data_IF_512898681312
#
_entry.id   IF_512898681312
#
_cell.length_a   1.000
_cell.length_b   1.000
_cell.length_c   1.000
_cell.angle_alpha   90.00
_cell.angle_beta   90.00
_cell.angle_gamma   90.00
#
_symmetry.space_group_name_H-M   'P 1'
#
loop_
_entity.id
_entity.type
_entity.pdbx_description
1 polymer ?
#
# COMPACT_ATOMS: atom_id res chain seq x y z
N UNK A 1 -18.83 -5.01 19.68
CA UNK A 1 -18.83 -5.07 18.55
C UNK A 1 -19.12 -6.51 18.00
N UNK A 2 -20.48 -7.08 17.92
CA UNK A 2 -20.78 -8.46 17.95
C UNK A 2 -21.43 -8.00 16.35
N UNK A 3 -21.29 -9.36 15.42
CA UNK A 3 -21.59 -9.16 13.87
C UNK A 3 -20.70 -8.91 12.91
N UNK A 4 -19.74 -10.13 13.11
CA UNK A 4 -19.31 -10.17 11.39
C UNK A 4 -20.67 -10.23 10.69
N UNK A 5 -20.77 -9.62 9.44
CA UNK A 5 -22.50 -9.39 8.49
C UNK A 5 -22.66 -10.78 8.63
N UNK A 6 -23.83 -10.78 9.67
CA UNK A 6 -25.21 -11.60 8.95
C UNK A 6 -26.42 -10.95 7.82
N UNK A 7 -25.83 -10.82 6.73
CA UNK A 7 -26.70 -10.27 5.53
C UNK A 7 -27.69 -11.14 4.83
N UNK A 8 -29.22 -10.63 5.42
CA UNK A 8 -30.28 -11.33 4.72
C UNK A 8 -29.60 -12.15 2.96
N UNK A 9 -30.65 -13.38 2.90
CA UNK A 9 -30.04 -13.88 1.87
C UNK A 9 -30.49 -12.77 0.48
N UNK A 10 -31.44 -12.56 0.38
CA UNK A 10 -32.28 -11.47 -0.42
C UNK A 10 -31.56 -9.82 -0.57
N UNK A 11 -31.20 -9.43 0.67
CA UNK A 11 -30.45 -8.15 0.66
C UNK A 11 -29.47 -8.19 -0.42
N UNK A 12 -29.59 -6.66 -1.28
CA UNK A 12 -28.69 -6.98 -2.22
C UNK A 12 -27.11 -6.55 -1.80
N UNK A 13 -26.43 -6.74 -2.10
CA UNK A 13 -24.62 -6.47 -1.74
C UNK A 13 -24.59 -4.96 -1.40
N UNK A 14 -23.44 -4.45 -0.55
CA UNK A 14 -23.63 -3.24 0.08
C UNK A 14 -22.95 -2.59 -1.55
N UNK A 15 -23.81 -0.99 -1.77
CA UNK A 15 -23.47 -0.27 -2.93
C UNK A 15 -22.82 0.64 -2.03
N UNK A 16 -22.09 1.43 -3.17
CA UNK A 16 -21.65 2.60 -2.69
C UNK A 16 -22.46 4.05 -2.32
N UNK A 17 -23.77 3.94 -3.22
CA UNK A 17 -24.44 5.21 -3.27
C UNK A 17 -25.30 5.12 -1.88
N UNK A 18 -25.92 3.85 -1.49
CA UNK A 18 -26.70 3.78 -0.07
C UNK A 18 -25.84 4.19 0.61
N UNK A 19 -24.58 3.39 0.75
CA UNK A 19 -24.12 3.62 1.85
C UNK A 19 -23.37 4.86 2.18
N UNK A 20 -23.07 5.93 1.28
CA UNK A 20 -22.81 7.35 1.21
C UNK A 20 -23.90 8.53 1.79
N UNK A 21 -25.08 7.69 1.22
CA UNK A 21 -26.15 8.49 2.47
C UNK A 21 -26.17 7.72 3.52
N UNK A 22 -26.12 6.48 4.06
CA UNK A 22 -26.30 6.21 5.44
C UNK A 22 -25.45 6.65 5.96
N UNK A 23 -23.98 6.74 5.30
CA UNK A 23 -22.99 7.54 6.49
C UNK A 23 -23.22 9.40 6.62
N UNK A 24 -23.44 9.91 5.87
CA UNK A 24 -23.85 11.48 6.20
C UNK A 24 -25.21 11.20 7.56
N UNK A 25 -26.34 10.13 7.36
CA UNK A 25 -27.02 9.97 8.54
C UNK A 25 -26.18 9.56 9.91
N UNK A 26 -25.43 8.55 9.75
CA UNK A 26 -24.31 8.32 10.87
C UNK A 26 -23.26 9.62 11.58
N UNK A 27 -22.95 9.98 10.15
CA UNK A 27 -21.99 10.89 11.24
C UNK A 27 -23.09 12.29 12.07
N UNK A 28 -24.41 12.05 12.11
CA UNK A 28 -24.85 12.83 12.71
C UNK A 28 -25.07 12.43 14.59
N UNK A 29 -25.35 10.81 14.42
CA UNK A 29 -26.07 10.15 15.62
C UNK A 29 -24.35 9.84 16.20
N UNK A 30 -23.43 9.64 15.44
CA UNK A 30 -22.01 8.94 15.99
C UNK A 30 -20.84 9.84 16.17
N UNK A 31 -20.61 10.69 17.45
CA UNK A 31 -19.44 11.38 17.56
C UNK A 31 -17.44 11.00 16.88
N UNK A 32 -17.60 9.69 17.04
CA UNK A 32 -16.43 9.21 16.58
C UNK A 32 -16.49 9.45 15.05
N UNK A 33 -17.18 8.49 14.26
CA UNK A 33 -16.87 8.80 12.72
C UNK A 33 -17.20 10.18 12.74
N UNK A 34 -17.89 11.66 12.75
CA UNK A 34 -17.88 12.63 12.65
C UNK A 34 -16.48 13.62 13.04
N UNK A 35 -15.69 12.46 13.79
CA UNK A 35 -13.81 13.25 13.85
C UNK A 35 -13.35 12.95 12.61
N UNK A 36 -13.40 12.16 11.80
CA UNK A 36 -12.81 11.53 10.86
C UNK A 36 -12.86 11.84 9.39
N UNK A 37 -12.42 12.12 8.02
CA UNK A 37 -12.32 13.26 7.11
C UNK A 37 -13.70 12.14 6.20
N UNK A 38 -14.29 13.11 5.82
CA UNK A 38 -15.50 12.83 4.69
C UNK A 38 -15.17 11.89 3.71
N UNK A 39 -13.72 12.23 2.66
CA UNK A 39 -13.16 11.87 1.84
C UNK A 39 -12.50 10.22 2.00
N UNK A 40 -11.66 10.31 3.24
CA UNK A 40 -11.25 9.09 3.83
C UNK A 40 -12.56 8.07 4.40
N UNK A 41 -13.53 8.37 4.72
CA UNK A 41 -14.89 7.86 5.00
C UNK A 41 -15.23 7.06 3.56
N UNK A 42 -15.50 7.98 2.65
CA UNK A 42 -16.28 7.84 1.07
C UNK A 42 -15.32 6.51 0.61
N UNK A 43 -13.93 6.92 1.15
CA UNK A 43 -12.90 6.08 0.10
C UNK A 43 -12.99 4.53 0.37
N UNK A 44 -13.38 4.39 2.49
CA UNK A 44 -13.26 2.76 2.99
C UNK A 44 -14.67 2.45 2.34
N UNK A 45 -15.80 3.24 2.34
CA UNK A 45 -16.85 2.41 1.23
C UNK A 45 -17.20 2.06 0.01
N UNK A 46 -15.94 3.18 -0.64
CA UNK A 46 -15.59 2.52 -1.94
C UNK A 46 -15.04 1.13 -2.13
N UNK A 47 -14.38 1.62 -1.05
CA UNK A 47 -12.90 -0.17 -0.80
C UNK A 47 -14.42 -1.63 -0.05
N UNK A 48 -15.36 -1.35 0.14
CA UNK A 48 -16.40 -2.16 1.16
C UNK A 48 -16.86 -2.96 -0.87
N UNK A 49 -16.94 -1.74 -1.48
CA UNK A 49 -17.65 -1.83 -2.69
C UNK A 49 -16.86 -3.20 -3.67
N UNK A 50 -15.80 -2.63 -3.73
CA UNK A 50 -14.86 -3.09 -4.82
C UNK A 50 -14.53 -4.93 -3.99
N UNK A 51 -14.72 -4.88 -2.65
CA UNK A 51 -14.42 -5.92 -2.23
C UNK A 51 -15.92 -7.32 -2.62
N UNK A 52 -17.20 -6.82 -2.26
CA UNK A 52 -17.88 -7.32 -3.01
C UNK A 52 -18.05 -7.47 -4.64
N UNK A 53 -18.02 -7.03 -5.18
CA UNK A 53 -17.27 -6.64 -6.88
C UNK A 53 -16.31 -8.11 -7.24
N UNK A 54 -15.48 -7.71 -6.31
CA UNK A 54 -14.52 -9.07 -6.42
C UNK A 54 -14.83 -10.21 -6.16
N UNK A 55 -16.01 -10.10 -5.42
CA UNK A 55 -16.07 -11.67 -4.67
C UNK A 55 -17.25 -12.71 -5.76
N UNK A 56 -18.24 -11.43 -6.40
CA UNK A 56 -18.76 -11.80 -7.39
C UNK A 56 -18.19 -12.01 -8.87
N UNK A 57 -17.43 -11.33 -9.44
CA UNK A 57 -16.71 -10.92 -10.39
C UNK A 57 -15.66 -11.92 -10.97
N UNK A 58 -15.10 -12.52 -9.44
CA UNK A 58 -13.62 -13.13 -9.75
C UNK A 58 -13.88 -14.54 -9.17
N UNK A 59 -14.89 -14.44 -8.08
CA UNK A 59 -14.68 -15.72 -8.01
C UNK A 59 -14.33 -15.87 -5.98
N UNK A 60 -14.06 -14.65 -5.56
CA UNK A 60 -13.24 -14.19 -4.29
C UNK A 60 -14.41 -14.90 -3.19
N UNK A 61 -13.47 -15.02 -2.03
CA UNK A 61 -14.37 -15.32 -0.79
C UNK A 61 -15.07 -14.08 -0.02
N UNK A 62 -15.56 -14.68 0.64
CA UNK A 62 -16.93 -13.62 1.46
C UNK A 62 -15.23 -12.12 1.87
N UNK A 63 -15.97 -11.18 1.88
CA UNK A 63 -14.98 -9.68 1.96
C UNK A 63 -15.50 -9.58 3.88
N UNK A 64 -14.12 -9.35 4.57
CA UNK A 64 -13.92 -9.59 5.81
C UNK A 64 -13.62 -8.65 6.47
N UNK A 65 -13.76 -8.04 7.50
CA UNK A 65 -13.63 -6.48 8.20
C UNK A 65 -11.75 -6.53 8.67
N UNK A 66 -11.32 -5.12 8.17
CA UNK A 66 -9.89 -5.26 8.71
C UNK A 66 -10.28 -4.81 10.16
N UNK A 67 -9.54 -5.55 11.04
CA UNK A 67 -9.12 -4.99 12.75
C UNK A 67 -8.58 -3.86 12.41
N UNK A 68 -7.98 -3.47 13.94
CA UNK A 68 -7.17 -2.56 14.42
C UNK A 68 -5.49 -3.09 13.76
N UNK A 69 -5.65 -3.95 13.47
CA UNK A 69 -3.64 -4.55 13.35
C UNK A 69 -3.83 -4.49 11.90
N UNK A 70 -4.77 -5.27 11.03
CA UNK A 70 -4.90 -5.06 9.50
C UNK A 70 -5.03 -4.05 8.90
N UNK A 71 -5.81 -2.77 9.64
CA UNK A 71 -5.54 -1.47 9.21
C UNK A 71 -4.11 -0.80 8.57
N UNK A 72 -3.90 -0.53 7.60
CA UNK A 72 -2.57 -0.15 7.36
C UNK A 72 -2.28 1.58 6.87
N UNK A 73 -3.55 1.67 6.05
CA UNK A 73 -3.36 2.83 5.05
C UNK A 73 -4.86 3.46 5.21
N UNK A 74 -4.70 4.73 4.66
CA UNK A 74 -5.92 5.34 4.48
C UNK A 74 -5.70 6.84 3.62
N UNK A 75 -6.38 7.19 2.68
CA UNK A 75 -6.52 8.22 1.36
C UNK A 75 -7.43 9.31 1.94
N UNK A 76 -6.45 10.08 1.64
CA UNK A 76 -6.81 11.57 0.99
C UNK A 76 -7.30 11.43 -0.20
N UNK A 77 -8.02 11.75 -1.17
CA UNK A 77 -8.06 11.09 -2.28
C UNK A 77 -7.78 12.59 -3.25
N UNK A 78 -7.87 13.36 -2.47
CA UNK A 78 -7.47 15.22 -3.41
C UNK A 78 -7.96 16.09 -2.28
N UNK A 79 -7.73 17.32 -2.47
CA UNK A 79 -6.89 18.50 -2.04
C UNK A 79 -7.21 19.41 -2.32
N UNK A 80 -8.02 20.53 -1.90
CA UNK A 80 -8.29 22.04 -2.90
C UNK A 80 -6.82 22.66 -2.81
N UNK A 81 -5.85 23.03 -2.37
CA UNK A 81 -4.70 23.25 -2.30
C UNK A 81 -3.92 22.63 -2.21
N UNK A 82 -2.41 22.65 -2.17
CA UNK A 82 -1.02 21.69 -2.00
C UNK A 82 -0.83 21.83 -0.62
N UNK A 83 -1.15 21.13 0.08
CA UNK A 83 -1.44 20.43 1.36
C UNK A 83 0.77 20.13 1.51
N UNK A 84 1.18 20.29 0.94
CA UNK A 84 2.75 20.34 1.09
C UNK A 84 3.02 21.94 1.44
N UNK A 85 4.20 21.76 2.44
CA UNK A 85 4.94 23.05 2.47
C UNK A 85 6.27 22.78 3.46
N UNK A 86 7.40 23.28 2.47
CA UNK A 86 8.84 22.93 3.56
C UNK A 86 8.76 20.89 3.79
N UNK A 87 9.33 21.05 4.94
CA UNK A 87 8.87 19.53 5.28
C UNK A 87 7.89 19.05 6.40
N UNK A 88 6.49 19.98 5.87
CA UNK A 88 5.54 19.77 6.24
C UNK A 88 4.22 19.47 5.57
N UNK A 89 3.32 19.03 5.96
CA UNK A 89 2.06 18.26 5.47
C UNK A 89 0.66 18.44 6.22
N UNK A 90 0.00 19.13 5.44
CA UNK A 90 -1.38 19.40 6.37
C UNK A 90 -2.37 18.82 5.60
N UNK A 91 -2.51 18.11 6.51
CA UNK A 91 -4.07 17.00 6.53
C UNK A 91 -5.18 17.28 7.32
N UNK A 92 -6.54 17.16 6.55
CA UNK A 92 -7.52 17.32 6.91
C UNK A 92 -7.85 16.51 8.23
N UNK A 93 -8.36 17.15 9.45
CA UNK A 93 -8.40 16.78 10.79
C UNK A 93 -7.64 16.40 11.61
N UNK A 94 -6.09 15.71 10.63
CA UNK A 94 -5.12 15.28 12.01
C UNK A 94 -4.19 16.72 12.23
N UNK A 95 -4.15 17.81 11.34
CA UNK A 95 -3.18 18.95 11.32
C UNK A 95 -2.27 19.04 10.54
N UNK A 96 -1.33 19.70 10.79
CA UNK A 96 0.32 19.87 10.18
C UNK A 96 1.29 18.81 10.89
N UNK A 97 1.87 18.18 9.88
CA UNK A 97 2.90 16.87 10.63
C UNK A 97 3.91 17.35 9.52
N UNK A 98 5.29 17.14 10.38
CA UNK A 98 5.92 17.40 10.11
C UNK A 98 6.61 16.01 9.03
N UNK A 99 7.40 15.75 7.95
CA UNK A 99 7.74 14.43 7.10
C UNK A 99 8.85 14.99 6.64
N UNK A 100 9.69 14.28 6.15
CA UNK A 100 11.13 14.08 5.31
C UNK A 100 10.59 13.63 4.06
N UNK A 101 10.84 14.74 3.54
CA UNK A 101 10.23 14.80 1.90
C UNK A 101 11.39 13.76 1.20
N UNK A 102 11.18 12.55 0.85
CA UNK A 102 12.37 11.49 0.21
C UNK A 102 13.16 11.97 -1.09
N UNK A 103 12.11 12.87 -1.60
CA UNK A 103 12.27 13.21 -3.52
C UNK A 103 11.78 14.43 -3.22
N UNK A 104 12.28 15.31 -4.21
CA UNK A 104 11.85 17.26 -4.57
C UNK A 104 10.49 16.41 -5.83
N UNK A 105 9.65 17.07 -4.99
CA UNK A 105 8.43 17.24 -6.68
C UNK A 105 8.84 17.34 -7.11
N UNK A 106 8.65 16.79 -8.32
CA UNK A 106 9.23 17.81 -9.81
C UNK A 106 8.33 18.37 -10.65
N UNK A 107 9.20 19.74 -10.92
CA UNK A 107 8.28 20.29 -11.93
C UNK A 107 7.19 20.22 -12.74
N UNK A 108 6.30 20.92 -12.71
CA UNK A 108 5.34 20.37 -13.54
C UNK A 108 4.15 19.27 -13.10
N UNK A 109 4.37 19.02 -11.77
CA UNK A 109 3.90 17.77 -10.97
C UNK A 109 2.97 18.55 -10.30
N UNK A 110 1.84 18.24 -10.13
CA UNK A 110 0.60 18.20 -9.25
C UNK A 110 0.11 16.84 -8.33
N UNK A 111 0.10 17.75 -6.75
CA UNK A 111 -0.71 16.47 -6.00
C UNK A 111 -1.75 16.15 -6.13
N UNK A 112 -2.09 15.04 -6.51
CA UNK A 112 -3.34 14.54 -6.53
C UNK A 112 -4.03 13.84 -5.47
N UNK A 113 -3.09 13.22 -4.58
CA UNK A 113 -4.03 11.96 -3.44
C UNK A 113 -2.86 12.07 -3.08
N UNK A 114 -3.24 11.62 -1.35
CA UNK A 114 -2.33 11.44 -0.41
C UNK A 114 -2.47 10.36 0.01
N UNK A 115 -1.85 9.03 0.30
CA UNK A 115 -1.90 8.00 1.37
C UNK A 115 -1.21 7.82 2.26
N UNK A 116 -1.72 8.15 3.54
CA UNK A 116 -0.84 7.30 4.47
C UNK A 116 -0.71 5.75 5.13
N UNK A 117 0.55 5.57 4.86
CA UNK A 117 0.79 4.01 5.47
C UNK A 117 1.69 3.89 6.36
N UNK A 118 1.27 2.95 7.28
CA UNK A 118 1.58 2.38 8.42
C UNK A 118 2.76 0.90 7.77
N UNK A 119 3.70 1.17 7.81
CA UNK A 119 4.58 0.18 8.08
C UNK A 119 5.34 -0.20 8.98
N UNK A 120 6.63 -1.25 9.09
CA UNK A 120 7.33 -1.33 10.15
C UNK A 120 7.73 -0.65 10.78
N UNK A 121 8.77 -0.06 9.85
CA UNK A 121 9.54 1.22 10.61
C UNK A 121 8.84 2.56 10.85
N UNK A 122 7.63 2.81 10.26
CA UNK A 122 6.84 3.96 10.60
C UNK A 122 5.70 4.19 9.72
N UNK A 123 5.22 6.01 9.80
CA UNK A 123 4.25 6.39 9.07
C UNK A 123 5.11 6.91 7.64
N UNK A 124 4.75 6.50 6.69
CA UNK A 124 4.79 7.24 5.73
C UNK A 124 3.66 7.64 4.63
N UNK A 125 3.96 9.08 3.97
CA UNK A 125 3.34 9.64 3.35
C UNK A 125 3.74 9.11 1.81
N UNK A 126 2.57 8.67 0.88
CA UNK A 126 2.75 8.10 -0.42
C UNK A 126 1.87 9.25 -1.25
N UNK A 127 2.73 9.59 -1.75
CA UNK A 127 2.32 10.70 -2.73
C UNK A 127 1.93 10.58 -4.31
N UNK A 128 0.89 10.63 -4.62
CA UNK A 128 0.61 10.58 -6.02
C UNK A 128 0.95 11.94 -6.93
N UNK A 129 1.47 12.23 -8.18
CA UNK A 129 1.75 13.27 -8.44
C UNK A 129 0.98 13.11 -9.95
N UNK A 130 0.47 13.88 -10.80
CA UNK A 130 0.30 14.12 -11.91
C UNK A 130 0.59 15.28 -12.62
N UNK A 131 1.17 14.79 -13.51
CA UNK A 131 2.00 16.13 -14.48
C UNK A 131 0.88 15.79 -16.57
N UNK A 132 0.54 17.00 -16.56
CA UNK A 132 0.04 17.30 -17.95
C UNK A 132 0.76 16.99 -19.17
N UNK A 133 2.17 16.61 -18.69
CA UNK A 133 2.85 16.38 -20.29
C UNK A 133 2.15 14.65 -20.79
N UNK A 134 2.44 15.25 -22.08
CA UNK A 134 1.80 13.87 -23.07
C UNK A 134 2.56 12.65 -23.26
N UNK A 135 2.77 11.55 -22.65
CA UNK A 135 3.75 10.85 -23.13
C UNK A 135 3.51 10.12 -23.99
N UNK A 136 4.20 10.21 -25.64
CA UNK A 136 3.72 9.34 -26.67
C UNK A 136 3.88 8.04 -26.53
N UNK A 137 3.36 7.36 -27.47
CA UNK A 137 3.35 5.95 -27.46
C UNK A 137 4.28 5.42 -27.92
N UNK A 138 4.28 4.04 -27.17
CA UNK A 138 5.70 3.47 -27.93
C UNK A 138 5.36 3.11 -28.84
N UNK A 139 6.36 3.67 -30.12
CA UNK A 139 6.24 2.77 -31.09
C UNK A 139 6.41 1.32 -31.37
N UNK A 140 5.43 0.77 -32.00
CA UNK A 140 4.85 -0.49 -32.53
C UNK A 140 6.46 -1.34 -32.74
N UNK A 141 6.91 -0.87 -33.33
CA UNK A 141 8.55 -1.22 -33.78
C UNK A 141 9.38 -1.07 -33.46
N UNK A 142 10.79 -1.73 -32.92
CA UNK A 142 12.33 -1.95 -32.14
C UNK A 142 12.93 -2.51 -32.24
N UNK A 143 14.21 -2.49 -32.09
CA UNK A 143 15.26 -3.75 -31.75
C UNK A 143 14.83 -4.71 -30.67
N UNK A 144 14.69 -5.55 -31.29
CA UNK A 144 13.97 -7.08 -30.36
C UNK A 144 15.14 -7.46 -29.30
N UNK A 145 14.94 -7.21 -28.51
CA UNK A 145 15.59 -7.85 -27.01
C UNK A 145 15.41 -8.84 -26.49
N UNK A 146 15.92 -9.96 -26.94
CA UNK A 146 15.65 -11.47 -26.11
C UNK A 146 16.03 -10.85 -24.81
N UNK A 147 15.22 -11.50 -23.73
CA UNK A 147 15.71 -11.43 -22.09
C UNK A 147 15.30 -12.81 -21.33
N UNK A 148 16.49 -13.22 -21.18
CA UNK A 148 16.44 -15.10 -20.51
C UNK A 148 16.54 -14.16 -18.77
N UNK A 149 15.74 -15.02 -17.82
CA UNK A 149 16.00 -14.96 -16.65
C UNK A 149 15.86 -16.27 -16.13
N UNK A 150 17.12 -16.45 -15.03
CA UNK A 150 18.05 -17.18 -14.77
C UNK A 150 18.00 -17.36 -13.34
N UNK A 151 18.44 -18.52 -12.77
CA UNK A 151 19.14 -18.85 -10.98
C UNK A 151 20.46 -18.45 -11.09
N UNK A 152 21.65 -18.63 -11.91
CA UNK A 152 22.72 -17.82 -11.76
C UNK A 152 22.60 -16.51 -11.95
N UNK A 153 22.34 -16.13 -13.35
CA UNK A 153 22.32 -14.67 -13.89
C UNK A 153 20.78 -14.51 -13.36
N UNK A 154 20.92 -13.38 -13.03
CA UNK A 154 19.51 -12.57 -12.86
C UNK A 154 18.51 -12.63 -13.65
N UNK A 155 19.52 -11.60 -15.23
CA UNK A 155 18.73 -11.51 -16.25
C UNK A 155 20.35 -11.60 -17.16
N UNK A 156 19.86 -12.15 -18.08
CA UNK A 156 20.74 -12.09 -19.69
C UNK A 156 19.63 -11.70 -21.26
N UNK A 157 20.71 -10.92 -21.94
CA UNK A 157 19.99 -10.15 -22.97
C UNK A 157 20.90 -11.56 -24.20
N UNK A 158 19.85 -11.21 -25.36
CA UNK A 158 20.40 -11.35 -26.51
C UNK A 158 21.67 -10.92 -27.05
N UNK A 159 21.80 -9.42 -26.29
CA UNK A 159 23.28 -9.18 -26.83
C UNK A 159 24.53 -9.56 -25.68
N UNK A 160 24.52 -10.00 -24.80
CA UNK A 160 25.14 -10.82 -23.80
C UNK A 160 25.28 -9.48 -22.56
N UNK A 161 24.53 -9.09 -22.71
CA UNK A 161 24.84 -7.99 -21.14
C UNK A 161 24.02 -9.29 -20.12
N UNK A 162 24.67 -9.09 -19.08
CA UNK A 162 24.45 -10.30 -18.21
C UNK A 162 24.31 -9.44 -16.52
N UNK A 163 23.20 -9.54 -16.28
CA UNK A 163 23.22 -9.15 -14.69
C UNK A 163 23.27 -10.15 -13.56
N UNK A 164 23.78 -10.19 -12.82
CA UNK A 164 24.40 -10.90 -11.56
C UNK A 164 22.78 -10.57 -10.79
N UNK A 165 22.94 -12.17 -10.27
CA UNK A 165 22.03 -12.42 -9.10
C UNK A 165 22.03 -11.77 -7.95
N UNK A 166 21.07 -10.99 -7.42
CA UNK A 166 21.57 -10.03 -6.03
C UNK A 166 21.25 -11.36 -4.95
N UNK A 167 22.29 -11.08 -3.85
CA UNK A 167 22.29 -12.23 -2.72
C UNK A 167 21.76 -11.96 -1.31
N UNK A 168 21.13 -10.80 -1.38
CA UNK A 168 20.70 -10.36 0.02
C UNK A 168 19.52 -11.12 0.20
N UNK A 169 18.70 -11.78 -0.79
CA UNK A 169 17.76 -12.97 0.15
C UNK A 169 18.12 -14.03 0.78
N UNK A 170 19.15 -14.38 0.52
CA UNK A 170 19.50 -15.32 1.01
C UNK A 170 19.49 -14.93 2.70
N UNK A 171 20.52 -14.04 3.01
CA UNK A 171 20.82 -13.47 4.39
C UNK A 171 19.52 -13.16 5.12
N UNK A 172 18.90 -12.48 4.41
CA UNK A 172 17.54 -11.66 4.90
C UNK A 172 16.52 -12.60 5.54
N UNK A 173 16.39 -14.29 4.30
CA UNK A 173 15.59 -14.78 4.78
C UNK A 173 16.11 -16.03 5.87
N UNK A 174 17.50 -16.05 5.87
CA UNK A 174 17.73 -16.88 7.00
C UNK A 174 17.69 -15.85 8.56
N UNK A 175 18.06 -14.49 8.46
CA UNK A 175 18.00 -14.30 9.62
C UNK A 175 15.70 -14.15 10.27
N UNK A 176 15.26 -13.75 9.02
CA UNK A 176 13.93 -14.55 9.30
C UNK A 176 13.49 -15.52 9.82
N UNK A 177 13.98 -16.60 9.38
CA UNK A 177 13.66 -18.08 9.55
C UNK A 177 14.59 -18.52 11.00
N UNK A 178 15.42 -17.63 11.80
CA UNK A 178 15.95 -17.53 13.42
C UNK A 178 14.85 -16.75 13.62
N UNK A 179 14.49 -15.93 13.63
CA UNK A 179 12.85 -15.00 14.21
C UNK A 179 11.81 -15.63 14.21
N UNK A 180 11.64 -16.23 13.02
CA UNK A 180 10.10 -17.09 13.61
C UNK A 180 10.53 -18.69 14.51
N UNK A 181 11.15 -19.21 14.02
CA UNK A 181 11.96 -20.41 15.24
C UNK A 181 11.64 -19.99 16.66
N UNK A 182 12.61 -18.62 16.71
CA UNK A 182 12.15 -18.35 18.43
C UNK A 182 10.67 -17.73 18.91
N UNK A 183 9.90 -17.12 17.68
CA UNK A 183 8.27 -16.79 17.72
C UNK A 183 7.48 -18.32 18.10
N UNK A 184 8.00 -19.30 17.69
CA UNK A 184 7.31 -20.11 17.91
C UNK A 184 7.06 -21.08 19.45
N UNK A 185 8.26 -20.72 20.06
CA UNK A 185 7.94 -21.02 21.77
C UNK A 185 7.74 -20.28 22.15
N UNK A 186 7.74 -19.13 22.27
CA UNK A 186 6.79 -17.82 22.98
C UNK A 186 5.44 -17.50 23.30
N UNK A 187 5.42 -17.38 24.11
CA UNK A 187 3.85 -17.24 24.98
C UNK A 187 3.12 -16.51 24.22
N UNK A 188 1.74 -17.14 23.36
CA UNK A 188 1.01 -16.09 23.33
C UNK A 188 0.60 -14.61 23.89
N UNK A 189 0.39 -13.39 23.41
CA UNK A 189 0.21 -12.35 24.20
C UNK A 189 1.83 -11.58 24.91
N UNK A 190 2.88 -12.95 25.06
CA UNK A 190 3.78 -11.79 26.20
C UNK A 190 4.36 -10.82 25.31
N UNK A 191 4.72 -9.89 26.02
CA UNK A 191 5.64 -8.77 25.66
C UNK A 191 6.81 -9.45 24.78
N UNK A 192 7.69 -10.63 24.80
CA UNK A 192 9.02 -10.80 24.05
C UNK A 192 8.29 -11.32 22.78
N UNK A 193 7.18 -11.92 22.58
CA UNK A 193 6.32 -12.22 21.38
C UNK A 193 5.99 -11.33 20.71
N UNK A 194 5.59 -9.84 21.18
CA UNK A 194 5.50 -8.84 20.54
C UNK A 194 6.49 -8.32 19.61
N UNK A 195 7.51 -7.91 20.71
CA UNK A 195 9.43 -7.57 20.38
C UNK A 195 9.65 -8.67 19.30
N UNK A 196 9.86 -10.01 19.50
CA UNK A 196 10.15 -10.63 17.85
C UNK A 196 9.28 -10.40 16.84
N UNK A 197 7.90 -10.12 16.98
CA UNK A 197 6.82 -9.85 15.56
C UNK A 197 7.36 -8.76 15.15
N UNK A 198 7.21 -7.53 15.99
CA UNK A 198 7.66 -6.42 15.54
C UNK A 198 8.76 -6.40 14.27
N UNK A 199 10.42 -7.09 15.26
CA UNK A 199 11.41 -7.17 14.35
C UNK A 199 10.96 -8.48 13.22
N UNK A 200 10.55 -9.43 13.14
CA UNK A 200 10.08 -9.54 11.87
C UNK A 200 9.46 -8.92 10.82
N UNK A 201 8.28 -8.32 11.18
CA UNK A 201 7.91 -7.71 10.49
C UNK A 201 8.67 -6.40 9.82
N UNK A 202 10.01 -6.12 10.08
CA UNK A 202 10.88 -4.81 10.06
C UNK A 202 11.77 -5.44 8.81
N UNK A 203 11.79 -6.67 8.82
CA UNK A 203 12.74 -7.94 8.15
C UNK A 203 12.37 -8.21 6.90
N UNK A 204 10.78 -8.29 7.12
CA UNK A 204 9.71 -8.43 5.90
C UNK A 204 10.08 -6.90 5.20
N UNK A 205 10.01 -6.22 5.95
CA UNK A 205 9.71 -4.93 4.88
C UNK A 205 11.18 -4.37 4.24
N UNK A 206 12.03 -4.99 5.02
CA UNK A 206 13.72 -4.85 4.51
C UNK A 206 13.39 -5.55 3.27
N UNK A 207 13.08 -6.60 3.11
CA UNK A 207 13.25 -7.85 1.55
C UNK A 207 12.07 -7.29 1.14
N UNK A 208 11.51 -6.68 1.07
CA UNK A 208 10.17 -6.17 -0.13
C UNK A 208 10.67 -4.53 -0.52
N UNK A 209 11.34 -3.47 0.18
CA UNK A 209 12.34 -2.99 0.04
C UNK A 209 13.28 -2.80 -0.94
N UNK A 210 14.52 -3.42 -0.80
CA UNK A 210 15.70 -4.15 -1.47
C UNK A 210 15.12 -4.55 -2.71
N UNK A 211 13.81 -5.36 -2.91
CA UNK A 211 13.51 -6.06 -4.16
C UNK A 211 13.12 -4.85 -4.62
N UNK A 212 12.22 -4.09 -4.27
CA UNK A 212 11.84 -2.93 -5.15
C UNK A 212 12.96 -1.80 -5.54
N UNK A 213 14.29 -2.08 -5.02
CA UNK A 213 14.98 -0.90 -5.09
C UNK A 213 16.12 -1.78 -6.29
N UNK A 214 16.20 -2.90 -6.19
CA UNK A 214 16.95 -3.55 -7.48
C UNK A 214 16.30 -3.48 -8.45
N UNK A 215 14.84 -4.04 -8.63
CA UNK A 215 14.06 -3.63 -9.71
C UNK A 215 14.11 -2.30 -10.19
N UNK A 216 13.92 -1.53 -9.36
CA UNK A 216 14.02 0.08 -10.28
C UNK A 216 15.35 0.08 -10.54
N UNK A 217 16.99 -0.45 -9.69
CA UNK A 217 17.89 -0.20 -10.46
C UNK A 217 18.12 -1.04 -11.75
N UNK A 218 17.86 -2.14 -12.27
CA UNK A 218 17.84 -2.70 -13.64
C UNK A 218 16.74 -2.65 -14.41
N UNK A 219 15.78 -1.68 -14.36
CA UNK A 219 14.72 -1.94 -15.54
C UNK A 219 15.27 -0.63 -15.79
N UNK A 220 16.09 0.29 -16.02
CA UNK A 220 16.51 1.61 -16.73
C UNK A 220 17.73 0.87 -17.91
N UNK A 221 18.02 -0.31 -17.83
CA UNK A 221 18.84 -0.91 -18.68
C UNK A 221 18.06 -1.54 -20.12
N UNK A 222 17.03 -1.58 -19.78
CA UNK A 222 16.10 -2.36 -20.56
C UNK A 222 15.03 -1.50 -21.31
N UNK A 223 14.67 -0.58 -21.42
CA UNK A 223 13.61 0.57 -21.44
C UNK A 223 14.36 1.55 -22.31
#
# INVERSE_FOLDING_TARGET
MQQEYIISADAPYPNYNVQAANLTKAKKTNPEIKKVNAQVLQQVLKTLERAFNSMKEKGYGFPRLKNKYRMRSFVFPQFKTNPISNDWIKLPQIGLVRMRLSRPIPEGFQLKQVRVVRRASGYFAMLSLQSNVNIPDTPASGYPLGIDVGLDKFLATSDGELIERPKFLAQLHGELKLLQRRFKSKKPGSVNRHKLNQKSSRIHQKISDTRKDFHALTSPSFV
#
